data_IF_089749734775
#
_entry.id   IF_089749734775
#
_cell.length_a   1.000
_cell.length_b   1.000
_cell.length_c   1.000
_cell.angle_alpha   90.00
_cell.angle_beta   90.00
_cell.angle_gamma   90.00
#
_symmetry.space_group_name_H-M   'P 1'
#
loop_
_entity.id
_entity.type
_entity.pdbx_description
1 polymer ?
#
# COMPACT_ATOMS: atom_id res chain seq x y z
N UNK A 1 1.10 18.78 -1.79
CA UNK A 1 2.28 18.58 -3.12
C UNK A 1 1.49 17.11 -3.56
N UNK A 2 1.59 17.18 -4.77
CA UNK A 2 0.58 16.45 -5.72
C UNK A 2 1.98 15.29 -6.78
N UNK A 3 1.51 14.20 -6.92
CA UNK A 3 2.59 12.92 -7.25
C UNK A 3 1.61 12.11 -8.79
N UNK A 4 2.13 11.89 -9.69
CA UNK A 4 1.87 10.97 -10.76
C UNK A 4 2.80 9.83 -10.89
N UNK A 5 1.42 8.77 -10.80
CA UNK A 5 2.10 7.33 -11.00
C UNK A 5 1.53 6.49 -12.42
N UNK A 6 2.11 5.49 -12.97
CA UNK A 6 1.65 4.75 -13.61
C UNK A 6 1.31 3.57 -12.87
N UNK A 7 0.28 3.14 -13.11
CA UNK A 7 -0.47 1.57 -12.04
C UNK A 7 -0.87 0.64 -12.89
N UNK A 8 -0.78 -0.67 -12.78
CA UNK A 8 -1.61 -1.59 -13.54
C UNK A 8 -2.72 -1.73 -12.99
N UNK A 9 -3.35 -2.22 -14.12
CA UNK A 9 -5.14 -2.06 -13.65
C UNK A 9 -5.64 -3.53 -14.44
N UNK A 10 -6.09 -4.29 -14.02
CA UNK A 10 -6.92 -5.55 -14.75
C UNK A 10 -8.23 -5.14 -14.68
N UNK A 11 -8.85 -5.53 -16.04
CA UNK A 11 -10.31 -4.67 -16.31
C UNK A 11 -10.75 -6.19 -17.04
N UNK A 12 -11.21 -7.06 -16.74
CA UNK A 12 -11.83 -8.29 -17.10
C UNK A 12 -10.44 -9.15 -17.02
N UNK A 13 -10.01 -9.56 -18.61
CA UNK A 13 -9.01 -10.67 -18.55
C UNK A 13 -7.48 -9.71 -18.79
N UNK A 14 -7.61 -8.52 -19.00
CA UNK A 14 -6.74 -7.94 -19.66
C UNK A 14 -5.95 -6.98 -18.66
N UNK A 15 -5.19 -7.08 -18.68
CA UNK A 15 -3.42 -5.89 -17.66
C UNK A 15 -3.50 -4.10 -18.62
N UNK A 16 -3.76 -3.65 -18.10
CA UNK A 16 -3.54 -2.31 -18.86
C UNK A 16 -3.13 -1.28 -17.38
N UNK A 17 -2.32 -0.37 -18.58
CA UNK A 17 -1.63 0.45 -17.47
C UNK A 17 -2.70 2.24 -17.68
N UNK A 18 -3.09 2.37 -16.22
CA UNK A 18 -4.20 3.62 -16.29
C UNK A 18 -2.87 4.88 -15.08
N UNK A 19 -3.44 5.76 -15.45
CA UNK A 19 -2.67 6.85 -14.63
C UNK A 19 -3.55 6.94 -13.74
N UNK A 20 -2.90 6.98 -11.82
CA UNK A 20 -3.00 7.42 -10.70
C UNK A 20 -1.94 8.82 -10.34
N UNK A 21 -2.89 9.86 -9.64
CA UNK A 21 -3.02 11.18 -9.01
C UNK A 21 -2.89 10.90 -7.67
N UNK A 22 -1.85 11.14 -6.79
CA UNK A 22 -2.09 11.75 -5.70
C UNK A 22 -1.77 12.95 -5.10
N UNK A 23 -2.28 13.61 -4.48
CA UNK A 23 -2.59 14.69 -4.04
C UNK A 23 -2.46 14.91 -2.09
N UNK A 24 -2.46 15.77 -1.52
CA UNK A 24 -2.11 15.67 -0.06
C UNK A 24 -2.10 17.27 0.44
N UNK A 25 -3.65 17.04 0.87
CA UNK A 25 -4.71 18.42 1.55
C UNK A 25 -5.64 18.62 2.04
N UNK A 26 -5.28 19.38 3.08
CA UNK A 26 -6.67 19.46 3.74
C UNK A 26 -6.61 18.49 4.95
N UNK A 27 -5.39 18.20 5.36
CA UNK A 27 -5.42 16.53 6.26
C UNK A 27 -5.34 15.41 5.97
N UNK A 28 -5.91 15.49 4.26
CA UNK A 28 -6.21 14.18 4.07
C UNK A 28 -5.42 13.97 2.44
N UNK A 29 -5.29 12.55 2.41
CA UNK A 29 -4.58 12.20 1.29
C UNK A 29 -5.92 11.83 0.09
N UNK A 30 -5.91 12.29 -1.36
CA UNK A 30 -6.59 11.90 -1.84
C UNK A 30 -5.83 11.28 -3.74
N UNK A 31 -6.53 10.37 -3.78
CA UNK A 31 -6.44 9.70 -5.16
C UNK A 31 -7.28 9.82 -6.03
N UNK A 32 -7.01 9.94 -7.18
CA UNK A 32 -7.68 10.20 -8.79
C UNK A 32 -7.13 9.08 -9.51
N UNK A 33 -7.64 8.25 -9.87
CA UNK A 33 -7.55 7.08 -11.14
C UNK A 33 -8.02 7.81 -12.42
N UNK A 34 -7.09 7.62 -13.20
CA UNK A 34 -8.04 7.77 -15.11
C UNK A 34 -7.45 7.00 -15.76
N UNK A 35 -8.53 6.77 -16.35
CA UNK A 35 -8.04 5.35 -17.39
C UNK A 35 -8.22 6.39 -19.04
N UNK A 36 -7.57 5.81 -19.97
CA UNK A 36 -7.10 6.34 -21.16
C UNK A 36 -8.55 7.09 -21.60
N UNK A 37 -9.70 6.66 -21.05
CA UNK A 37 -11.21 7.70 -21.27
C UNK A 37 -12.03 8.47 -20.60
N UNK A 38 -11.32 8.79 -19.31
CA UNK A 38 -11.37 9.56 -18.21
C UNK A 38 -11.59 9.21 -16.81
N UNK A 39 -11.51 9.96 -15.84
CA UNK A 39 -11.61 9.80 -14.43
C UNK A 39 -12.31 8.53 -14.27
N UNK A 40 -12.19 7.99 -13.78
CA UNK A 40 -12.74 6.05 -13.28
C UNK A 40 -13.09 6.84 -11.62
N UNK A 41 -12.48 7.16 -11.02
CA UNK A 41 -12.46 7.02 -9.67
C UNK A 41 -12.31 8.29 -8.95
N UNK A 42 -12.18 8.78 -7.88
CA UNK A 42 -11.58 9.34 -6.60
C UNK A 42 -11.81 8.94 -5.45
N UNK A 43 -11.11 8.76 -4.67
CA UNK A 43 -11.42 8.61 -3.60
C UNK A 43 -10.42 9.15 -2.07
N UNK A 44 -10.49 9.23 -1.24
CA UNK A 44 -9.74 9.80 -0.03
C UNK A 44 -10.00 9.23 0.98
N UNK A 45 -8.96 9.24 2.23
CA UNK A 45 -8.57 8.76 3.48
C UNK A 45 -7.36 9.20 4.28
N UNK A 46 -6.58 8.82 5.34
CA UNK A 46 -5.86 9.59 6.51
C UNK A 46 -4.78 9.14 5.27
N UNK A 47 -4.24 8.18 5.06
CA UNK A 47 -3.22 7.94 4.47
C UNK A 47 -3.45 7.41 3.23
N UNK A 48 -2.30 7.36 2.38
CA UNK A 48 -2.21 6.80 0.86
C UNK A 48 -2.72 5.62 0.74
N UNK A 49 -2.81 4.26 1.38
CA UNK A 49 -3.26 2.69 1.87
C UNK A 49 -4.51 3.21 2.25
N UNK A 50 -5.34 3.90 3.06
CA UNK A 50 -6.15 4.34 3.74
C UNK A 50 -7.38 4.70 1.82
N UNK A 51 -6.61 5.83 1.44
CA UNK A 51 -7.71 6.27 0.50
C UNK A 51 -7.61 5.15 -0.58
N UNK A 52 -6.51 4.37 -1.07
CA UNK A 52 -6.03 3.08 -2.00
C UNK A 52 -7.30 2.30 -1.48
N UNK A 53 -7.56 2.13 -0.48
CA UNK A 53 -8.61 0.99 0.32
C UNK A 53 -10.12 1.28 -0.17
N UNK A 54 -10.32 2.77 -0.41
CA UNK A 54 -11.48 3.12 -0.67
C UNK A 54 -12.01 3.21 -1.89
N UNK A 55 -10.76 4.12 -2.75
CA UNK A 55 -10.79 3.42 -4.16
C UNK A 55 -11.04 1.77 -4.88
N UNK A 56 -10.68 1.16 -3.76
CA UNK A 56 -10.73 -0.35 -4.64
C UNK A 56 -11.85 -0.97 -4.05
N UNK A 57 -12.61 -0.21 -3.15
CA UNK A 57 -14.01 -0.84 -2.83
C UNK A 57 -14.89 -0.34 -3.44
N UNK A 58 -14.97 0.75 -4.46
CA UNK A 58 -15.39 1.15 -5.53
C UNK A 58 -15.54 0.90 -6.48
N UNK A 59 -14.16 0.80 -7.13
CA UNK A 59 -13.72 0.03 -8.06
C UNK A 59 -14.05 -1.67 -8.68
N UNK A 60 -14.54 -2.07 -7.13
CA UNK A 60 -15.04 -3.71 -7.27
C UNK A 60 -16.26 -4.07 -7.94
N UNK A 61 -17.05 -3.39 -7.37
CA UNK A 61 -18.16 -3.41 -8.45
C UNK A 61 -18.20 -3.65 -9.77
N UNK A 62 -17.21 -2.73 -10.49
CA UNK A 62 -17.30 -2.51 -11.59
C UNK A 62 -15.73 -3.55 -12.62
N UNK A 63 -15.62 -4.43 -11.86
CA UNK A 63 -14.44 -5.09 -12.35
C UNK A 63 -13.17 -4.96 -12.66
N UNK A 64 -13.09 -3.61 -11.46
CA UNK A 64 -11.87 -3.45 -11.94
C UNK A 64 -10.78 -3.55 -10.52
N UNK A 65 -9.48 -4.15 -11.10
CA UNK A 65 -8.80 -4.57 -9.66
C UNK A 65 -7.35 -3.68 -9.65
N UNK A 66 -6.82 -3.09 -8.82
CA UNK A 66 -5.70 -2.08 -9.02
C UNK A 66 -4.54 -3.01 -8.78
N UNK A 67 -3.40 -3.09 -9.72
CA UNK A 67 -2.61 -4.40 -9.63
C UNK A 67 -0.91 -3.50 -9.09
N UNK A 68 -1.26 -3.56 -7.51
CA UNK A 68 -0.04 -2.76 -6.80
C UNK A 68 0.19 -3.55 -5.21
N UNK A 69 0.92 -3.27 -4.76
CA UNK A 69 1.59 -4.20 -3.33
C UNK A 69 0.61 -3.61 -2.34
N UNK A 70 -0.18 -2.43 -1.88
CA UNK A 70 -1.21 -2.09 -0.93
C UNK A 70 -2.23 -2.43 -1.27
N UNK A 71 -2.89 -3.22 -2.63
CA UNK A 71 -3.67 -4.27 -2.80
C UNK A 71 -4.02 -5.22 -2.51
N UNK A 72 -2.33 -6.11 -2.13
CA UNK A 72 -2.18 -7.36 -1.94
C UNK A 72 -3.10 -7.84 -0.70
N UNK A 73 -3.42 -8.95 -0.02
CA UNK A 73 -4.03 -9.82 1.11
C UNK A 73 -3.36 -9.59 1.88
N UNK A 74 -1.60 -9.66 1.70
CA UNK A 74 -1.09 -10.15 2.59
C UNK A 74 -0.40 -8.82 3.20
N UNK A 75 -0.72 -7.80 3.26
CA UNK A 75 0.41 -6.43 3.41
C UNK A 75 -0.49 -5.49 4.45
N UNK A 76 -0.10 -5.01 5.35
CA UNK A 76 -0.38 -3.91 6.35
C UNK A 76 1.02 -2.32 6.50
N UNK A 77 0.20 -1.39 6.29
CA UNK A 77 1.90 -0.21 7.10
C UNK A 77 2.00 -0.60 8.34
N UNK A 78 3.01 -0.46 8.64
CA UNK A 78 2.92 -0.22 10.12
C UNK A 78 2.04 1.20 10.51
N UNK A 79 2.63 1.14 11.96
CA UNK A 79 2.21 2.75 12.41
C UNK A 79 3.23 4.04 11.99
N UNK A 80 4.86 3.46 12.19
CA UNK A 80 5.26 4.67 11.47
C UNK A 80 5.45 4.79 10.11
N UNK A 81 4.88 3.80 9.10
CA UNK A 81 4.46 4.29 7.70
C UNK A 81 3.55 4.95 7.86
N UNK A 82 2.30 4.46 8.02
CA UNK A 82 1.13 5.62 8.47
C UNK A 82 1.38 6.89 8.71
N UNK A 83 2.58 6.65 9.96
CA UNK A 83 2.48 8.26 10.32
C UNK A 83 3.22 9.11 9.16
N UNK A 84 3.71 9.19 7.97
CA UNK A 84 4.47 9.39 7.25
C UNK A 84 3.74 9.03 5.95
N UNK A 85 2.38 8.78 5.97
CA UNK A 85 1.56 8.56 4.52
C UNK A 85 1.17 7.23 3.97
N UNK A 86 1.97 6.26 4.73
CA UNK A 86 1.69 4.87 4.37
C UNK A 86 2.28 4.65 2.62
N UNK A 87 3.54 5.41 2.42
CA UNK A 87 3.98 5.19 0.61
C UNK A 87 4.58 3.75 0.91
N UNK A 88 4.58 3.17 2.07
CA UNK A 88 5.53 2.04 2.37
C UNK A 88 4.28 0.69 2.95
N UNK A 89 4.24 -0.77 2.59
CA UNK A 89 3.99 -1.59 3.44
C UNK A 89 4.61 -2.86 3.20
N UNK A 90 4.41 -3.23 4.51
CA UNK A 90 4.99 -4.23 5.07
C UNK A 90 4.31 -5.96 3.59
N UNK A 91 4.64 -6.45 3.17
CA UNK A 91 4.60 -7.74 2.74
C UNK A 91 4.35 -8.75 4.73
N UNK A 92 3.25 -9.85 4.80
CA UNK A 92 3.31 -10.34 6.20
C UNK A 92 3.23 -11.61 5.83
N UNK A 93 4.74 -12.54 5.69
CA UNK A 93 4.20 -13.83 5.78
C UNK A 93 3.62 -14.96 6.38
N UNK A 94 3.25 -16.39 6.43
CA UNK A 94 2.84 -16.50 7.90
C UNK A 94 4.09 -17.38 8.35
N UNK A 95 5.06 -17.72 7.80
CA UNK A 95 6.15 -18.98 8.06
C UNK A 95 7.14 -18.42 8.72
N UNK A 96 6.68 -17.23 8.60
CA UNK A 96 8.51 -16.42 9.20
C UNK A 96 7.97 -15.17 9.67
N UNK A 97 8.66 -14.40 10.49
CA UNK A 97 8.53 -12.66 11.16
C UNK A 97 8.76 -11.93 9.75
N UNK A 98 8.11 -11.06 10.08
CA UNK A 98 8.32 -10.17 8.93
C UNK A 98 9.41 -8.72 9.07
N UNK A 99 10.34 -8.32 8.30
CA UNK A 99 11.27 -7.83 8.44
C UNK A 99 11.32 -6.48 7.16
N UNK A 100 13.16 -5.75 7.76
CA UNK A 100 12.58 -4.82 6.72
C UNK A 100 12.86 -5.03 5.33
N UNK A 101 13.34 -6.32 4.83
CA UNK A 101 12.89 -6.82 3.63
C UNK A 101 11.67 -7.17 2.72
N UNK A 102 10.92 -6.70 3.62
CA UNK A 102 9.38 -7.08 3.19
C UNK A 102 8.48 -5.85 3.62
N UNK A 103 9.66 -4.68 3.21
CA UNK A 103 8.64 -3.06 2.83
C UNK A 103 9.10 -3.18 1.33
N UNK A 104 7.68 -3.17 1.09
CA UNK A 104 7.82 -2.54 -0.84
C UNK A 104 6.68 -1.41 -0.63
N UNK A 105 6.97 -0.85 -1.43
CA UNK A 105 6.14 1.01 -1.90
C UNK A 105 4.95 -0.07 -2.14
N UNK A 106 3.30 0.91 -1.31
CA UNK A 106 2.59 0.86 -1.23
C UNK A 106 1.26 1.18 -3.04
N UNK A 107 2.35 1.96 -4.09
CA UNK A 107 2.04 2.10 -5.18
C UNK A 107 2.85 1.12 -6.48
N UNK A 108 3.94 0.47 -5.88
CA UNK A 108 4.85 -0.72 -6.96
C UNK A 108 3.86 -1.49 -7.03
N UNK A 109 3.99 -1.95 -8.13
CA UNK A 109 3.38 -2.98 -8.97
C UNK A 109 3.43 -4.50 -8.09
N UNK A 110 2.37 -5.34 -8.16
CA UNK A 110 1.86 -6.73 -8.01
C UNK A 110 1.10 -7.76 -8.79
N UNK A 111 1.48 -8.26 -8.77
CA UNK A 111 0.54 -9.41 -10.07
C UNK A 111 -0.49 -9.30 -9.25
N UNK A 112 -1.36 -10.01 -10.30
CA UNK A 112 -2.94 -9.99 -9.85
C UNK A 112 -3.53 -10.91 -9.44
N UNK A 113 -2.72 -11.91 -9.07
CA UNK A 113 -2.82 -13.22 -8.35
C UNK A 113 -2.94 -13.01 -6.60
N UNK A 114 -2.21 -12.28 -6.21
CA UNK A 114 -1.72 -11.55 -5.04
C UNK A 114 -2.00 -10.68 -4.45
N UNK A 115 -3.14 -9.66 -5.30
CA UNK A 115 -4.68 -8.90 -5.00
C UNK A 115 -5.82 -9.76 -5.05
N UNK A 116 -6.54 -9.37 -3.76
CA UNK A 116 -7.74 -9.35 -3.37
C UNK A 116 -8.94 -8.32 -2.60
N UNK A 117 -9.98 -8.68 -2.05
CA UNK A 117 -10.60 -7.79 -1.78
C UNK A 117 -9.99 -6.79 -0.49
N UNK A 118 -10.95 -6.07 -0.17
CA UNK A 118 -10.34 -5.33 1.02
C UNK A 118 -11.09 -6.22 2.20
N UNK A 119 -12.13 -7.03 2.24
CA UNK A 119 -12.52 -7.92 2.98
C UNK A 119 -11.40 -9.16 3.80
N UNK A 120 -10.86 -9.36 2.39
CA UNK A 120 -10.00 -10.64 2.73
C UNK A 120 -8.61 -10.15 2.99
N UNK A 121 -8.16 -8.90 2.73
CA UNK A 121 -6.92 -8.26 3.39
C UNK A 121 -7.26 -8.19 4.57
N UNK A 122 -8.44 -7.57 5.36
CA UNK A 122 -8.58 -7.51 7.13
C UNK A 122 -8.88 -9.01 7.59
N UNK A 123 -9.42 -10.43 6.76
CA UNK A 123 -9.43 -11.40 7.49
C UNK A 123 -8.03 -11.71 6.97
N UNK A 124 -7.21 -11.78 6.70
CA UNK A 124 -5.73 -11.64 6.68
C UNK A 124 -4.97 -10.97 7.60
N UNK A 125 -5.07 -9.72 8.11
CA UNK A 125 -4.88 -9.07 9.00
C UNK A 125 -5.22 -9.66 10.11
N UNK A 126 -6.37 -9.90 10.30
CA UNK A 126 -7.40 -10.54 11.63
C UNK A 126 -6.04 -11.81 11.92
N UNK A 127 -6.24 -12.63 10.97
CA UNK A 127 -5.61 -13.96 11.72
C UNK A 127 -4.18 -13.64 11.88
N UNK A 128 -3.63 -12.77 11.39
CA UNK A 128 -1.99 -12.46 11.45
C UNK A 128 -1.85 -12.18 12.57
N UNK A 129 -2.58 -11.61 13.39
CA UNK A 129 -2.61 -10.83 14.87
C UNK A 129 -2.72 -12.07 15.91
N UNK A 130 -3.92 -12.83 15.32
CA UNK A 130 -3.75 -14.50 16.19
C UNK A 130 -2.86 -14.92 16.70
N UNK A 131 -1.99 -14.99 15.45
CA UNK A 131 -0.52 -15.69 15.32
C UNK A 131 0.27 -15.33 16.01
N UNK A 132 0.49 -14.00 15.94
CA UNK A 132 1.51 -12.54 16.73
C UNK A 132 1.72 -12.95 18.10
N UNK A 133 0.80 -13.73 18.53
CA UNK A 133 0.92 -13.77 20.25
C UNK A 133 1.99 -14.90 20.77
N UNK A 134 3.51 -14.35 19.98
CA UNK A 134 4.73 -14.98 20.41
C UNK A 134 5.94 -13.21 20.67
N UNK A 135 6.03 -13.05 22.08
CA UNK A 135 7.46 -11.61 22.55
C UNK A 135 7.74 -11.35 22.01
N UNK A 136 8.69 -12.56 21.28
CA UNK A 136 10.19 -12.16 20.64
C UNK A 136 10.22 -11.64 19.27
N UNK A 137 8.97 -10.88 18.39
CA UNK A 137 8.98 -10.76 17.31
C UNK A 137 8.64 -8.81 17.51
N UNK A 138 8.83 -8.37 18.75
CA UNK A 138 9.11 -6.84 18.93
C UNK A 138 10.17 -6.49 19.24
N UNK A 139 11.41 -7.28 18.68
CA UNK A 139 12.21 -6.33 18.61
C UNK A 139 12.55 -6.75 16.81
N UNK A 140 12.27 -6.36 16.21
CA UNK A 140 13.30 -5.95 14.89
C UNK A 140 14.13 -4.17 14.52
N UNK A 141 15.11 -4.49 14.61
CA UNK A 141 15.93 -3.89 15.21
C UNK A 141 16.13 -2.13 14.15
N UNK A 142 15.30 -2.41 13.16
CA UNK A 142 15.42 -1.10 12.21
C UNK A 142 15.27 0.33 12.81
N UNK A 143 15.24 0.70 14.14
CA UNK A 143 15.39 1.52 14.88
C UNK A 143 16.80 2.06 14.91
N UNK A 144 17.93 1.10 15.27
CA UNK A 144 19.41 1.40 15.31
C UNK A 144 19.69 1.68 13.86
N UNK A 145 19.46 0.93 12.92
CA UNK A 145 19.86 0.91 11.40
C UNK A 145 19.35 2.06 10.65
N UNK A 146 18.42 3.02 10.84
CA UNK A 146 17.45 4.04 10.65
C UNK A 146 18.55 5.04 11.32
N UNK A 147 18.66 5.12 12.88
CA UNK A 147 19.53 5.93 13.28
C UNK A 147 21.28 6.54 12.69
N UNK A 148 21.43 5.18 12.45
CA UNK A 148 22.98 4.93 11.78
C UNK A 148 22.66 5.48 10.32
N UNK A 149 22.07 5.45 9.93
CA UNK A 149 22.30 5.59 8.44
C UNK A 149 21.40 6.64 7.91
N UNK A 150 20.53 7.40 8.73
CA UNK A 150 19.58 8.43 8.42
C UNK A 150 20.65 9.92 8.50
N UNK A 151 21.57 9.81 8.87
CA UNK A 151 23.32 10.23 9.26
C UNK A 151 24.28 10.66 7.66
N UNK A 152 23.81 9.65 6.37
CA UNK A 152 24.59 9.68 6.06
C UNK A 152 23.36 10.13 4.71
N UNK A 153 23.32 10.91 3.85
CA UNK A 153 22.61 11.48 3.05
C UNK A 153 21.55 13.15 3.05
N UNK A 154 22.21 14.20 3.24
CA UNK A 154 21.63 15.72 2.80
C UNK A 154 22.34 15.76 1.68
N UNK A 155 21.46 15.87 0.09
CA UNK A 155 21.82 16.24 -0.81
C UNK A 155 22.95 17.79 -0.91
N UNK A 156 24.32 17.62 -1.03
CA UNK A 156 24.88 19.14 -1.07
C UNK A 156 24.26 19.95 -2.04
N UNK A 157 24.06 20.88 -1.84
CA UNK A 157 23.50 22.38 -2.11
C UNK A 157 24.09 22.23 -3.87
#
# INVERSE_FOLDING_TARGET
MSETHTVHVRVGEREVRWTLRVRHGDGQWHLTLRSPHGVECEASGNDVFHALRTMRAELAPRGVTLCCNGARVDVRPSGLSRSHGAWMVYVLPRWRPTTARDLVPTLGYAPADRIGSVEEQDAYWARHLRHRRNPLNFINPVWWIYWATASWGRPRK
#
